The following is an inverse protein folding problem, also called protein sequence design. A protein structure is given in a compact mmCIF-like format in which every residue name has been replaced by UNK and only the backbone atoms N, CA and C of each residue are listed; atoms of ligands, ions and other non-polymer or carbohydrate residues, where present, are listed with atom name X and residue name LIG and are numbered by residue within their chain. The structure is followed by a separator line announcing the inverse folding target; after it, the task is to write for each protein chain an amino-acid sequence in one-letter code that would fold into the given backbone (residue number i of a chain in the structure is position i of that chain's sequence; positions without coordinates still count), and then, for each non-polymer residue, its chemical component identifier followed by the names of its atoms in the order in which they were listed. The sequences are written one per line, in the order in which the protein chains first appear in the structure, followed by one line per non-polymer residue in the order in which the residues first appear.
data_IF_557415086790
#
_entry.id   IF_557415086790
#
_cell.length_a   1.000
_cell.length_b   1.000
_cell.length_c   1.000
_cell.angle_alpha   90.00
_cell.angle_beta   90.00
_cell.angle_gamma   90.00
#
_symmetry.space_group_name_H-M   'P 1'
#
loop_
_entity.id
_entity.type
_entity.pdbx_description
1 polymer ?
#
# COMPACT_ATOMS: atom_id res chain seq x y z
N UNK A 1 -6.34 -16.87 52.01
CA UNK A 1 -5.60 -15.94 51.18
C UNK A 1 -6.09 -16.63 49.46
N UNK A 2 -7.47 -15.34 48.97
CA UNK A 2 -7.40 -15.86 47.58
C UNK A 2 -8.84 -14.49 46.97
N UNK A 3 -7.94 -13.44 47.39
CA UNK A 3 -8.53 -12.41 46.87
C UNK A 3 -7.98 -11.22 46.17
N UNK A 4 -6.71 -11.46 45.44
CA UNK A 4 -6.35 -10.29 44.79
C UNK A 4 -6.05 -10.80 43.20
N UNK A 5 -6.99 -11.59 42.66
CA UNK A 5 -6.90 -12.15 41.12
C UNK A 5 -8.87 -10.88 40.46
N UNK A 6 -9.27 -10.84 41.69
CA UNK A 6 -10.61 -10.08 40.92
C UNK A 6 -10.41 -8.19 40.95
N UNK A 7 -9.22 -7.80 41.15
CA UNK A 7 -9.24 -6.29 41.18
C UNK A 7 -8.32 -6.07 39.76
N UNK A 8 -7.28 -6.70 39.58
CA UNK A 8 -6.57 -7.27 38.16
C UNK A 8 -6.93 -6.58 36.83
N UNK A 9 -8.43 -8.00 37.32
CA UNK A 9 -8.77 -8.15 35.36
C UNK A 9 -9.64 -6.71 34.82
N UNK A 10 -10.37 -6.19 35.93
CA UNK A 10 -11.04 -4.78 35.41
C UNK A 10 -9.89 -3.58 34.99
N UNK A 11 -8.99 -3.62 35.50
CA UNK A 11 -7.50 -2.34 34.88
C UNK A 11 -7.39 -2.95 33.42
N UNK A 12 -6.86 -4.08 33.43
CA UNK A 12 -6.09 -4.88 32.15
C UNK A 12 -7.26 -4.52 31.01
N UNK A 13 -8.47 -4.95 30.82
CA UNK A 13 -9.30 -4.61 30.32
C UNK A 13 -9.73 -3.28 29.78
N UNK A 14 -9.90 -2.52 30.48
CA UNK A 14 -10.19 -1.03 30.22
C UNK A 14 -9.01 -0.57 30.27
N UNK A 15 -7.72 -0.90 30.08
CA UNK A 15 -6.34 -0.53 29.21
C UNK A 15 -6.65 -1.07 27.72
N UNK A 16 -6.98 -2.23 27.56
CA UNK A 16 -6.89 -3.20 26.22
C UNK A 16 -8.30 -1.59 25.40
N UNK A 17 -9.17 -1.87 25.86
CA UNK A 17 -9.89 -1.09 25.36
C UNK A 17 -9.36 0.33 24.89
N UNK A 18 -8.95 0.95 25.82
CA UNK A 18 -8.36 2.57 25.56
C UNK A 18 -7.41 2.43 24.50
N UNK A 19 -6.46 1.15 24.28
CA UNK A 19 -5.39 1.22 22.98
C UNK A 19 -6.44 0.58 22.16
N UNK A 20 -7.25 -0.16 21.93
CA UNK A 20 -8.19 -0.42 21.17
C UNK A 20 -9.15 1.16 20.26
N UNK A 21 -9.30 1.64 20.72
CA UNK A 21 -9.95 3.20 20.42
C UNK A 21 -8.89 4.35 19.97
N UNK A 22 -7.83 4.13 20.29
CA UNK A 22 -6.66 5.01 19.50
C UNK A 22 -6.52 4.35 18.29
N UNK A 23 -5.86 3.21 18.61
CA UNK A 23 -5.56 2.59 17.11
C UNK A 23 -6.60 2.95 16.06
N UNK A 24 -8.14 2.43 16.46
CA UNK A 24 -9.19 2.88 15.87
C UNK A 24 -9.35 3.87 15.24
N UNK A 25 -8.87 4.92 16.11
CA UNK A 25 -9.05 6.43 15.74
C UNK A 25 -7.79 6.84 14.57
N UNK A 26 -6.79 6.35 14.94
CA UNK A 26 -5.11 6.53 14.10
C UNK A 26 -5.54 5.40 12.76
N UNK A 27 -6.29 4.42 12.42
CA UNK A 27 -7.08 3.70 11.57
C UNK A 27 -7.95 4.45 10.97
N UNK A 28 -8.63 5.27 11.01
CA UNK A 28 -9.80 5.97 10.46
C UNK A 28 -9.44 7.12 10.21
N UNK A 29 -8.72 7.33 10.86
CA UNK A 29 -7.12 9.14 10.21
C UNK A 29 -6.79 8.97 8.44
N UNK A 30 -6.19 7.59 8.56
CA UNK A 30 -5.19 7.19 7.34
C UNK A 30 -6.16 6.45 6.31
N UNK A 31 -7.47 5.81 6.59
CA UNK A 31 -8.19 5.60 5.83
C UNK A 31 -8.41 6.33 4.64
N UNK A 32 -8.87 7.44 5.20
CA UNK A 32 -9.36 8.78 4.11
C UNK A 32 -8.09 8.79 3.33
N UNK A 33 -7.26 8.41 2.87
CA UNK A 33 -6.10 8.77 2.29
C UNK A 33 -6.13 7.53 0.96
N UNK A 34 -6.24 6.03 2.07
CA UNK A 34 -6.18 5.01 1.08
C UNK A 34 -7.34 4.59 0.21
N UNK A 35 -8.49 5.29 0.04
CA UNK A 35 -10.06 4.85 -0.37
C UNK A 35 -9.16 5.55 -2.01
N UNK A 36 -9.15 6.92 -1.73
CA UNK A 36 -8.56 7.93 -3.25
C UNK A 36 -7.37 6.93 -3.63
N UNK A 37 -6.32 6.74 -3.15
CA UNK A 37 -4.89 6.24 -3.44
C UNK A 37 -5.16 4.67 -4.32
N UNK A 38 -6.08 4.18 -3.80
CA UNK A 38 -6.63 2.70 -4.14
C UNK A 38 -7.06 2.60 -5.55
N UNK A 39 -8.22 3.89 -5.68
CA UNK A 39 -9.31 4.32 -6.76
C UNK A 39 -8.13 4.44 -8.56
N UNK A 40 -7.20 5.26 -7.86
CA UNK A 40 -5.86 6.32 -8.76
C UNK A 40 -5.44 5.00 -9.06
N UNK A 41 -4.67 4.17 -8.51
CA UNK A 41 -3.77 2.98 -8.86
C UNK A 41 -4.51 2.22 -9.93
N UNK A 42 -5.32 1.83 -9.38
CA UNK A 42 -6.60 0.79 -10.51
C UNK A 42 -6.34 1.79 -11.54
N UNK A 43 -6.95 2.45 -11.46
CA UNK A 43 -7.25 3.50 -12.60
C UNK A 43 -6.42 4.04 -13.66
N UNK A 44 -5.53 4.23 -12.85
CA UNK A 44 -3.46 4.18 -13.78
C UNK A 44 -3.39 3.03 -14.47
N UNK A 45 -3.81 1.69 -14.36
CA UNK A 45 -3.78 0.46 -15.10
C UNK A 45 -4.17 0.20 -16.53
N UNK A 46 -5.03 1.41 -16.45
CA UNK A 46 -6.25 1.06 -17.41
C UNK A 46 -5.03 2.33 -18.71
N UNK A 47 -4.40 2.93 -17.97
CA UNK A 47 -3.88 3.67 -19.50
C UNK A 47 -2.06 3.06 -19.66
N UNK A 48 -1.79 3.56 -20.85
CA UNK A 48 -0.67 3.25 -21.44
C UNK A 48 0.63 3.61 -20.59
N UNK A 49 1.45 3.05 -19.74
CA UNK A 49 2.44 3.50 -19.04
C UNK A 49 3.42 4.35 -19.60
N UNK A 50 3.98 3.17 -21.31
CA UNK A 50 5.18 3.89 -21.95
C UNK A 50 4.57 4.30 -23.31
N UNK A 51 6.05 5.59 -23.98
CA UNK A 51 5.09 6.47 -25.02
C UNK A 51 5.68 5.42 -26.33
N UNK A 52 5.00 5.79 -27.40
CA UNK A 52 5.78 5.52 -28.49
C UNK A 52 7.10 6.18 -28.81
N UNK A 53 8.00 5.34 -29.11
CA UNK A 53 9.21 6.12 -29.78
C UNK A 53 8.98 6.91 -30.99
N UNK A 54 9.67 8.35 -30.92
CA UNK A 54 9.09 8.59 -32.62
C UNK A 54 9.40 8.50 -33.68
N UNK A 55 10.00 7.19 -33.82
CA UNK A 55 10.92 6.39 -34.95
C UNK A 55 10.45 4.91 -34.88
N UNK A 56 9.60 4.77 -33.69
CA UNK A 56 8.86 3.62 -33.50
C UNK A 56 7.70 2.75 -33.80
N UNK A 57 7.74 1.66 -34.59
CA UNK A 57 6.23 1.28 -35.12
C UNK A 57 6.00 0.69 -33.79
N UNK A 58 6.32 0.54 -32.74
CA UNK A 58 6.02 -0.27 -31.37
C UNK A 58 4.72 0.29 -30.32
N UNK A 59 3.02 0.18 -30.60
CA UNK A 59 2.57 0.78 -29.94
C UNK A 59 2.66 -0.38 -28.75
N UNK A 60 2.87 0.84 -27.52
CA UNK A 60 2.41 -0.02 -26.09
C UNK A 60 1.33 0.35 -25.73
N UNK A 61 0.20 -0.69 -25.41
CA UNK A 61 -0.64 -0.83 -24.84
C UNK A 61 -0.94 -0.51 -23.19
N UNK A 62 -2.24 -0.71 -22.54
CA UNK A 62 -2.39 -0.93 -21.14
C UNK A 62 -1.99 -1.56 -20.32
N UNK A 63 -1.46 -1.91 -18.96
CA UNK A 63 -1.39 -2.86 -18.43
C UNK A 63 -1.99 -4.56 -18.90
N UNK A 64 -3.25 -4.25 -18.72
CA UNK A 64 -4.36 -5.33 -19.28
C UNK A 64 -4.00 -5.74 -20.31
N UNK A 65 -3.89 -4.84 -21.50
CA UNK A 65 -3.67 -5.40 -22.99
C UNK A 65 -2.00 -6.20 -23.11
N UNK A 66 -0.86 -5.45 -22.46
CA UNK A 66 0.26 -6.16 -22.67
C UNK A 66 0.07 -7.45 -21.57
N UNK A 67 -0.24 -7.45 -20.65
CA UNK A 67 -0.68 -9.17 -20.23
C UNK A 67 -1.33 -10.08 -21.20
N UNK A 68 -2.52 -9.44 -21.74
CA UNK A 68 -3.50 -10.37 -22.24
C UNK A 68 -3.19 -10.37 -23.73
N UNK A 69 -2.34 -9.76 -24.11
CA UNK A 69 -1.47 -10.02 -25.69
C UNK A 69 -0.52 -10.56 -25.67
N UNK A 70 1.00 -10.21 -24.91
CA UNK A 70 1.98 -10.64 -24.67
C UNK A 70 2.54 -11.65 -23.85
N UNK A 71 1.60 -11.52 -22.86
CA UNK A 71 1.68 -12.66 -21.37
C UNK A 71 3.14 -12.51 -21.14
N UNK A 72 4.13 -11.28 -21.07
CA UNK A 72 5.50 -11.44 -20.33
C UNK A 72 5.44 -11.32 -18.87
N UNK A 73 6.57 -12.44 -18.58
CA UNK A 73 6.32 -12.73 -17.11
C UNK A 73 5.87 -11.38 -16.02
N UNK A 74 6.96 -10.70 -16.89
CA UNK A 74 7.63 -9.31 -16.10
C UNK A 74 5.87 -8.28 -15.36
N UNK A 75 4.80 -8.44 -17.29
CA UNK A 75 3.67 -7.77 -16.76
C UNK A 75 2.71 -8.60 -15.94
N UNK A 76 2.88 -9.55 -16.25
CA UNK A 76 1.92 -10.51 -15.30
C UNK A 76 2.04 -10.35 -13.71
N UNK A 77 3.53 -10.38 -13.59
CA UNK A 77 3.77 -9.75 -12.39
C UNK A 77 3.40 -8.88 -11.87
N UNK A 78 3.69 -7.99 -12.67
CA UNK A 78 3.69 -6.37 -12.18
C UNK A 78 1.91 -6.07 -12.10
N UNK A 79 0.81 -6.94 -12.89
CA UNK A 79 -0.44 -6.90 -12.70
C UNK A 79 -0.96 -7.42 -11.26
N UNK A 80 0.01 -8.76 -11.16
CA UNK A 80 -0.58 -9.28 -9.65
C UNK A 80 -0.14 -8.39 -8.69
N UNK A 81 1.19 -7.82 -8.55
CA UNK A 81 1.25 -7.24 -7.62
C UNK A 81 0.45 -5.72 -7.27
N UNK A 82 -0.19 -5.12 -8.09
CA UNK A 82 -1.04 -4.17 -8.48
C UNK A 82 -2.26 -4.60 -7.63
N UNK A 83 -2.75 -5.24 -7.94
CA UNK A 83 -4.25 -6.21 -7.60
C UNK A 83 -3.51 -6.79 -6.46
N UNK A 84 -2.91 -6.84 -5.68
CA UNK A 84 -2.33 -7.28 -4.11
C UNK A 84 -2.47 -6.10 -3.53
N UNK A 85 -1.67 -5.22 -4.12
CA UNK A 85 -1.59 -3.75 -3.47
C UNK A 85 -2.86 -2.45 -3.59
N UNK A 86 -3.67 -2.87 -4.46
CA UNK A 86 -4.85 -2.21 -4.40
C UNK A 86 -6.23 -3.20 -3.67
N UNK A 87 -6.35 -4.35 -3.53
CA UNK A 87 -7.08 -5.12 -2.89
C UNK A 87 -6.45 -4.95 -1.05
N UNK A 88 -5.43 -5.01 -0.66
CA UNK A 88 -4.88 -4.48 0.54
C UNK A 88 -5.42 -3.08 1.19
N UNK A 89 -5.20 -2.14 0.15
CA UNK A 89 -5.80 -0.70 -0.12
C UNK A 89 -7.36 -0.59 0.52
N UNK A 90 -8.36 -1.55 0.21
CA UNK A 90 -9.32 -1.67 0.15
C UNK A 90 -9.71 -1.75 1.54
N UNK A 91 -9.14 -2.67 2.44
CA UNK A 91 -9.55 -2.96 3.74
C UNK A 91 -9.08 -1.52 4.50
N UNK A 92 -8.22 -1.49 4.15
CA UNK A 92 -7.33 -0.02 4.87
C UNK A 92 -8.07 0.98 4.72
N UNK A 93 -8.35 1.32 3.45
CA UNK A 93 -9.51 2.36 3.26
C UNK A 93 -10.94 2.40 3.99
N UNK A 94 -11.24 1.26 5.05
CA UNK A 94 -12.49 1.04 5.94
C UNK A 94 -11.91 0.75 6.93
N UNK A 95 -10.52 1.43 7.43
CA UNK A 95 -9.90 1.39 8.80
C UNK A 95 -9.42 0.46 9.27
N UNK A 96 -9.75 -0.75 8.37
CA UNK A 96 -9.16 -2.01 8.81
C UNK A 96 -7.74 -2.72 8.44
N UNK A 97 -6.79 -1.79 9.03
CA UNK A 97 -5.51 -2.77 8.47
C UNK A 97 -4.83 -3.49 9.63
N UNK A 98 -3.66 -3.99 9.24
CA UNK A 98 -2.76 -4.64 10.50
C UNK A 98 -1.83 -3.88 10.19
N UNK A 99 -0.16 -3.90 11.53
CA UNK A 99 0.41 -4.24 10.57
C UNK A 99 0.98 -4.85 9.69
N UNK A 100 0.76 -6.18 9.29
CA UNK A 100 1.30 -7.16 8.38
C UNK A 100 0.56 -6.40 7.00
N UNK A 101 -0.72 -5.67 7.25
CA UNK A 101 -1.17 -5.36 6.21
C UNK A 101 -0.52 -4.00 5.00
N UNK A 102 0.12 -3.01 6.75
CA UNK A 102 0.80 -2.16 6.41
C UNK A 102 2.05 -2.27 5.50
N UNK A 103 2.72 -3.34 5.35
CA UNK A 103 4.27 -4.15 5.46
C UNK A 103 3.91 -4.75 3.57
N UNK A 104 2.78 -5.21 3.91
CA UNK A 104 2.28 -5.34 2.45
C UNK A 104 1.68 -4.46 1.49
N UNK A 105 1.28 -3.36 1.79
CA UNK A 105 0.87 -2.42 1.03
C UNK A 105 2.44 -1.30 0.56
N UNK A 106 2.99 -1.41 1.97
CA UNK A 106 4.41 -0.68 1.73
C UNK A 106 5.11 -1.55 0.46
N UNK A 107 5.47 -2.68 0.67
CA UNK A 107 5.96 -3.72 -0.44
C UNK A 107 5.67 -3.75 -1.28
N UNK A 108 4.63 -3.68 -1.44
CA UNK A 108 3.58 -3.74 -3.04
C UNK A 108 3.63 -2.27 -3.75
N UNK A 109 3.87 -1.39 -2.93
CA UNK A 109 3.73 0.25 -3.84
C UNK A 109 5.38 0.07 -4.09
N UNK A 110 6.30 0.06 -2.90
CA UNK A 110 7.62 0.11 -3.75
C UNK A 110 7.98 -1.05 -5.03
N UNK A 111 8.00 -2.46 -5.07
CA UNK A 111 7.72 -2.91 -5.98
C UNK A 111 7.04 -2.54 -7.33
N UNK A 112 6.03 -2.03 -7.30
CA UNK A 112 5.24 -1.39 -8.28
C UNK A 112 6.15 0.44 -8.59
N UNK A 113 6.72 0.73 -8.42
CA UNK A 113 7.15 2.23 -8.45
C UNK A 113 8.29 1.74 -8.72
N UNK A 114 8.97 0.82 -8.19
CA UNK A 114 10.51 0.18 -8.79
C UNK A 114 10.55 -0.68 -10.49
N UNK A 115 9.59 -1.28 -10.36
CA UNK A 115 9.65 -1.60 -11.23
C UNK A 115 9.05 -0.81 -12.60
N UNK A 116 8.22 0.26 -12.84
CA UNK A 116 8.22 1.40 -13.33
C UNK A 116 9.58 2.15 -13.87
N UNK A 117 10.18 2.31 -12.38
CA UNK A 117 11.13 2.65 -12.89
C UNK A 117 12.67 2.31 -13.61
N UNK A 118 12.57 0.69 -13.82
CA UNK A 118 13.57 -0.04 -14.20
C UNK A 118 13.30 -0.43 -15.30
N UNK A 119 11.82 -0.56 -15.34
CA UNK A 119 11.49 -1.03 -16.55
C UNK A 119 12.16 -2.75 -16.72
N UNK A 120 11.68 -3.07 -16.01
CA UNK A 120 12.60 -5.10 -16.50
C UNK A 120 12.11 -5.45 -17.71
N UNK A 121 13.37 -6.37 -18.54
CA UNK A 121 12.51 -6.73 -19.71
C UNK A 121 13.06 -5.63 -20.88
N UNK A 122 13.20 -4.58 -20.62
CA UNK A 122 13.68 -3.59 -21.55
C UNK A 122 15.24 -3.03 -21.75
N UNK A 123 15.79 -3.73 -22.45
CA UNK A 123 17.51 -3.61 -23.37
C UNK A 123 17.80 -1.72 -23.18
N UNK A 124 16.78 -1.23 -23.86
CA UNK A 124 16.61 0.20 -23.73
C UNK A 124 15.39 0.44 -23.77
N UNK A 125 14.81 0.56 -21.87
CA UNK A 125 13.59 1.51 -21.71
C UNK A 125 12.81 2.35 -22.29
N UNK A 126 11.59 2.27 -22.97
CA UNK A 126 10.80 3.19 -23.43
C UNK A 126 10.51 4.58 -22.98
N UNK A 127 10.10 5.89 -23.19
CA UNK A 127 10.24 6.99 -22.28
C UNK A 127 8.51 6.24 -21.47
N UNK A 128 8.67 6.97 -20.38
CA UNK A 128 7.41 7.04 -19.65
C UNK A 128 6.28 7.88 -20.20
N UNK A 129 4.88 7.47 -20.17
CA UNK A 129 4.20 8.76 -20.06
C UNK A 129 3.54 8.93 -18.79
N UNK A 130 3.01 10.42 -19.00
CA UNK A 130 2.50 10.85 -18.19
C UNK A 130 1.70 9.99 -16.30
N UNK A 131 0.92 9.15 -17.20
CA UNK A 131 0.52 8.13 -16.42
C UNK A 131 1.21 7.07 -15.88
N UNK A 132 2.54 7.20 -16.52
CA UNK A 132 3.39 5.90 -16.06
C UNK A 132 4.68 6.81 -14.57
N UNK A 133 4.06 8.24 -14.87
CA UNK A 133 5.07 9.15 -14.35
C UNK A 133 4.02 9.27 -12.65
N UNK A 134 3.24 9.51 -13.18
CA UNK A 134 2.10 9.91 -11.59
C UNK A 134 2.14 8.50 -10.97
N UNK A 135 1.68 6.93 -11.51
CA UNK A 135 1.89 6.17 -10.83
C UNK A 135 3.29 5.80 -10.26
N UNK A 136 3.61 6.03 -10.80
CA UNK A 136 5.60 6.20 -9.99
C UNK A 136 5.00 6.89 -8.86
N UNK A 137 4.91 8.09 -8.90
CA UNK A 137 4.78 8.97 -7.85
C UNK A 137 4.09 8.40 -6.80
N UNK A 138 2.47 8.17 -7.00
CA UNK A 138 1.49 7.59 -6.36
C UNK A 138 1.63 6.20 -5.34
N UNK A 139 2.43 5.47 -6.13
CA UNK A 139 3.45 4.03 -5.57
C UNK A 139 4.18 4.59 -4.44
N UNK A 140 5.30 5.97 -4.70
CA UNK A 140 5.97 6.03 -2.95
C UNK A 140 5.14 6.90 -2.63
N UNK A 141 4.16 7.80 -2.60
CA UNK A 141 3.67 8.59 -1.98
C UNK A 141 2.37 7.25 -1.15
N UNK A 142 2.37 6.41 -1.38
CA UNK A 142 1.54 5.06 -0.82
C UNK A 142 2.67 4.98 0.19
N UNK A 143 3.28 4.21 -0.09
CA UNK A 143 4.92 3.69 0.57
C UNK A 143 4.65 4.89 1.93
N UNK A 144 5.32 6.02 2.05
CA UNK A 144 5.33 7.24 2.68
C UNK A 144 4.22 7.15 3.84
N UNK A 145 3.10 7.06 3.43
CA UNK A 145 1.88 7.19 3.95
C UNK A 145 1.94 5.66 4.71
N UNK A 146 1.86 4.77 4.28
CA UNK A 146 2.15 3.56 5.07
C UNK A 146 3.21 3.11 6.06
N UNK A 147 4.34 3.80 6.23
CA UNK A 147 5.51 4.46 6.76
C UNK A 147 5.12 5.46 8.00
N UNK A 148 4.68 6.27 7.81
CA UNK A 148 4.04 7.48 8.75
C UNK A 148 2.97 6.57 9.46
N UNK A 149 1.65 5.39 8.67
CA UNK A 149 0.55 4.96 9.70
C UNK A 149 1.22 4.45 10.48
N UNK A 150 2.52 3.00 10.48
CA UNK A 150 3.10 1.93 11.02
C UNK A 150 3.89 2.93 12.25
N UNK A 151 4.54 4.08 11.84
CA UNK A 151 5.15 4.97 13.16
C UNK A 151 4.28 5.64 13.85
N UNK A 152 3.10 5.74 13.85
CA UNK A 152 1.72 6.19 14.63
C UNK A 152 1.36 5.09 14.91
N UNK A 153 1.34 3.84 15.27
CA UNK A 153 1.26 2.36 15.57
C UNK A 153 1.99 2.45 16.40
N UNK A 154 3.08 2.40 16.14
CA UNK A 154 4.29 1.84 17.04
C UNK A 154 4.59 2.65 18.03
N UNK A 155 4.26 4.06 17.88
CA UNK A 155 4.48 5.10 19.10
C UNK A 155 3.61 4.91 19.52
N UNK A 156 2.27 4.57 19.59
CA UNK A 156 1.24 3.99 20.48
C UNK A 156 1.23 2.91 21.47
N UNK A 157 2.11 2.41 20.46
CA UNK A 157 2.45 1.04 21.63
C UNK A 157 3.52 1.58 22.27
N UNK A 158 4.35 1.82 22.26
CA UNK A 158 5.84 2.17 23.00
C UNK A 158 5.00 3.35 24.03
N UNK A 159 4.08 4.10 24.06
CA UNK A 159 3.56 5.11 24.64
C UNK A 159 2.59 4.21 25.99
N UNK A 160 1.57 3.01 25.82
CA UNK A 160 1.19 1.59 26.20
C UNK A 160 2.43 0.81 27.27
N UNK A 161 3.68 1.13 26.39
CA UNK A 161 4.52 -0.34 27.35
C UNK A 161 5.00 0.66 28.48
N UNK A 162 5.15 1.87 28.37
CA UNK A 162 5.96 2.57 29.49
C UNK A 162 5.19 3.04 30.49
N UNK A 163 3.36 3.06 29.62
CA UNK A 163 2.23 3.43 31.12
C UNK A 163 2.56 1.98 32.21
N UNK A 164 2.99 1.17 31.79
CA UNK A 164 2.72 -0.33 32.64
C UNK A 164 3.89 -0.75 32.88
N UNK A 165 5.40 -0.33 32.66
CA UNK A 165 6.32 -0.61 33.49
C UNK A 165 6.56 0.85 34.89
#
# INVERSE_FOLDING_TARGET
MSSDRSSAAPAATFHAEQLTTRIGKVNRTYARFYGPMSLLVMLMSFFPYYSQGAESTTTYGNLWQEVLLTGHDTDVFALVVLLLTAGLLVPASAGRVSTTGLIGILTGSIIIGCTLLQSPGYVSPPALTIFGIVDIVLSFLIASVAVIHAFHLFALDLEFQQRLS
#
